data_IF_717224662657
#
_entry.id   IF_717224662657
#
_cell.length_a   1.000
_cell.length_b   1.000
_cell.length_c   1.000
_cell.angle_alpha   90.00
_cell.angle_beta   90.00
_cell.angle_gamma   90.00
#
_symmetry.space_group_name_H-M   'P 1'
#
loop_
_entity.id
_entity.type
_entity.pdbx_description
1 polymer ?
#
# COMPACT_ATOMS: atom_id res chain seq x y z
N UNK A 1 -37.49 27.09 -55.46
CA UNK A 1 -37.36 28.30 -56.08
C UNK A 1 -36.34 29.09 -54.82
N UNK A 2 -35.08 28.64 -54.52
CA UNK A 2 -34.34 29.63 -53.98
C UNK A 2 -32.81 28.55 -53.75
N UNK A 3 -32.08 29.25 -54.46
CA UNK A 3 -30.55 28.70 -54.70
C UNK A 3 -29.92 28.84 -53.66
N UNK A 4 -28.81 27.60 -53.52
CA UNK A 4 -27.81 27.80 -52.95
C UNK A 4 -26.56 28.47 -53.77
N UNK A 5 -25.87 29.73 -52.76
CA UNK A 5 -24.72 30.41 -53.40
C UNK A 5 -23.59 29.87 -52.15
N UNK A 6 -22.55 29.06 -52.59
CA UNK A 6 -21.31 28.83 -52.02
C UNK A 6 -20.23 30.64 -52.25
N UNK A 7 -19.52 31.02 -50.75
CA UNK A 7 -18.30 31.99 -51.06
C UNK A 7 -17.16 31.19 -50.87
N UNK A 8 -16.06 31.28 -52.38
CA UNK A 8 -14.86 31.25 -52.34
C UNK A 8 -14.52 32.37 -51.72
N UNK A 9 -13.38 32.40 -50.97
CA UNK A 9 -12.47 32.70 -50.10
C UNK A 9 -11.42 32.36 -50.86
N UNK A 10 -10.76 33.71 -51.60
CA UNK A 10 -9.18 33.87 -52.14
C UNK A 10 -8.23 34.52 -51.24
N UNK A 11 -7.00 33.55 -51.21
CA UNK A 11 -5.99 33.62 -50.07
C UNK A 11 -5.09 35.17 -50.67
N UNK A 12 -5.04 36.25 -49.98
CA UNK A 12 -4.15 36.95 -50.02
C UNK A 12 -2.18 36.59 -49.38
N UNK A 13 -1.45 36.50 -50.51
CA UNK A 13 -0.05 36.30 -50.23
C UNK A 13 0.62 37.64 -49.58
N UNK A 14 0.86 37.91 -48.60
CA UNK A 14 2.24 39.02 -48.11
C UNK A 14 3.16 38.30 -48.25
N UNK A 15 4.22 38.86 -49.34
CA UNK A 15 5.85 38.76 -49.51
C UNK A 15 6.23 39.36 -48.13
N UNK A 16 7.45 39.10 -47.52
CA UNK A 16 7.95 39.25 -47.03
C UNK A 16 9.62 38.97 -47.36
N UNK A 17 10.32 40.32 -47.72
CA UNK A 17 11.56 39.81 -47.76
C UNK A 17 12.69 39.75 -46.71
N UNK A 18 13.39 39.12 -46.91
CA UNK A 18 14.49 38.82 -45.74
C UNK A 18 16.20 39.71 -46.33
N UNK A 19 16.08 40.11 -45.40
CA UNK A 19 18.19 40.47 -45.39
C UNK A 19 18.90 40.02 -43.86
N UNK A 20 19.54 39.39 -44.54
CA UNK A 20 20.63 38.36 -43.65
C UNK A 20 21.85 39.58 -43.60
N UNK A 21 22.06 40.17 -42.00
CA UNK A 21 23.27 40.61 -41.91
C UNK A 21 23.63 39.54 -41.14
N UNK A 22 25.22 39.12 -41.64
CA UNK A 22 25.56 37.94 -41.01
C UNK A 22 26.22 38.55 -39.80
N UNK A 23 26.26 37.91 -38.68
CA UNK A 23 27.77 38.14 -37.87
C UNK A 23 28.02 37.13 -37.36
N UNK A 24 29.15 36.68 -37.92
CA UNK A 24 30.22 35.27 -37.47
C UNK A 24 30.73 35.55 -35.96
N UNK A 25 30.01 34.50 -34.65
CA UNK A 25 30.37 34.43 -33.63
C UNK A 25 31.55 33.51 -33.55
N UNK A 26 32.71 33.66 -32.72
CA UNK A 26 33.84 32.39 -32.53
C UNK A 26 33.53 31.35 -32.01
N UNK A 27 33.33 30.39 -32.75
CA UNK A 27 33.46 28.62 -31.90
C UNK A 27 34.54 29.05 -30.65
N UNK A 28 34.38 29.21 -29.27
CA UNK A 28 35.19 28.71 -28.08
C UNK A 28 34.83 26.80 -27.46
N UNK A 29 35.96 26.32 -28.26
CA UNK A 29 35.75 24.70 -27.48
C UNK A 29 36.69 24.61 -26.27
N UNK A 30 35.74 24.52 -25.39
CA UNK A 30 36.16 24.37 -24.06
C UNK A 30 35.92 22.63 -24.17
N UNK A 31 36.99 22.30 -23.47
CA UNK A 31 37.55 20.92 -23.03
C UNK A 31 36.41 20.62 -22.04
N UNK A 32 36.40 18.80 -21.87
CA UNK A 32 35.48 18.49 -20.63
C UNK A 32 36.70 18.51 -19.24
N UNK A 33 36.03 18.93 -17.95
CA UNK A 33 36.79 18.49 -17.21
C UNK A 33 36.38 17.81 -16.18
N UNK A 34 37.46 16.71 -15.88
CA UNK A 34 36.90 15.39 -15.12
C UNK A 34 36.97 16.21 -13.65
N UNK A 35 35.38 15.52 -13.49
CA UNK A 35 35.39 16.05 -11.79
C UNK A 35 35.27 14.44 -11.29
N UNK A 36 36.14 14.20 -10.40
CA UNK A 36 36.23 13.02 -9.75
C UNK A 36 35.58 13.17 -8.31
N UNK A 37 34.45 12.17 -8.40
CA UNK A 37 33.12 12.48 -7.64
C UNK A 37 34.11 11.00 -6.62
N UNK A 38 34.56 12.09 -5.45
CA UNK A 38 34.45 11.21 -4.04
C UNK A 38 32.93 10.58 -3.17
N UNK A 39 33.19 8.70 -3.86
CA UNK A 39 32.61 7.99 -3.29
C UNK A 39 32.57 8.52 -1.81
N UNK A 40 31.61 8.74 -1.10
CA UNK A 40 31.25 8.62 0.54
C UNK A 40 30.20 7.26 0.61
N UNK A 41 31.00 6.70 1.03
CA UNK A 41 29.92 4.85 1.25
C UNK A 41 29.57 5.29 2.29
N UNK A 42 28.20 5.44 2.36
CA UNK A 42 26.98 5.41 4.03
C UNK A 42 25.97 4.14 3.64
N UNK A 43 27.27 3.35 4.50
CA UNK A 43 26.39 1.71 4.40
C UNK A 43 25.30 2.03 5.55
N UNK A 44 24.32 1.93 4.57
CA UNK A 44 22.96 1.59 4.84
C UNK A 44 23.34 0.33 4.65
N UNK A 45 22.89 -0.49 6.29
CA UNK A 45 22.73 -1.95 6.24
C UNK A 45 21.33 -2.27 5.57
N UNK A 46 20.68 -2.70 3.94
CA UNK A 46 20.08 -3.04 2.80
C UNK A 46 20.05 -4.55 3.98
N UNK A 47 19.00 -4.86 4.97
CA UNK A 47 19.36 -6.50 5.43
C UNK A 47 18.21 -6.87 5.09
N UNK A 48 19.00 -7.66 4.09
CA UNK A 48 17.82 -8.81 2.82
C UNK A 48 17.17 -10.01 3.53
N UNK A 49 16.44 -10.35 2.71
CA UNK A 49 15.50 -11.37 3.57
C UNK A 49 16.40 -12.81 4.39
N UNK A 50 16.97 -12.55 3.39
CA UNK A 50 18.18 -14.04 3.86
C UNK A 50 18.97 -13.86 5.17
N UNK A 51 19.22 -12.45 5.48
CA UNK A 51 19.38 -12.59 6.68
C UNK A 51 18.32 -12.49 8.19
N UNK A 52 17.09 -12.43 7.80
CA UNK A 52 16.18 -12.25 8.56
C UNK A 52 15.94 -13.97 8.92
N UNK A 53 15.94 -14.88 7.80
CA UNK A 53 16.29 -16.41 7.74
C UNK A 53 16.95 -17.37 8.36
N UNK A 54 18.15 -16.32 9.01
CA UNK A 54 19.09 -17.45 10.13
C UNK A 54 18.86 -16.74 11.14
N UNK A 55 18.37 -15.77 11.46
CA UNK A 55 17.69 -14.75 12.59
C UNK A 55 16.58 -14.94 12.69
N UNK A 56 15.50 -14.17 12.66
CA UNK A 56 14.47 -13.76 12.85
C UNK A 56 13.52 -14.73 12.72
N UNK A 57 13.61 -15.65 11.40
CA UNK A 57 12.30 -16.66 10.81
C UNK A 57 13.35 -18.16 10.80
N UNK A 58 13.94 -18.02 11.43
CA UNK A 58 15.43 -19.47 11.62
C UNK A 58 14.36 -20.69 11.94
N UNK A 59 13.04 -20.19 13.13
CA UNK A 59 12.22 -21.43 13.16
C UNK A 59 11.39 -22.11 12.50
N UNK A 60 10.94 -20.41 11.52
CA UNK A 60 9.74 -21.06 10.05
C UNK A 60 10.57 -21.95 9.31
N UNK A 61 11.45 -21.65 8.52
CA UNK A 61 12.97 -21.99 7.35
C UNK A 61 12.39 -23.80 7.32
N UNK A 62 12.13 -23.87 6.31
CA UNK A 62 11.52 -25.37 5.68
C UNK A 62 10.32 -25.87 6.36
N UNK A 63 9.33 -25.33 7.03
CA UNK A 63 7.90 -25.77 7.56
C UNK A 63 6.91 -25.25 5.95
N UNK A 64 5.85 -25.91 6.11
CA UNK A 64 4.90 -25.50 5.53
C UNK A 64 3.29 -26.27 6.61
N UNK A 65 2.36 -25.13 5.55
CA UNK A 65 0.81 -25.74 6.24
C UNK A 65 0.91 -25.22 7.96
N UNK A 66 0.21 -25.73 8.44
CA UNK A 66 -0.13 -25.50 10.09
C UNK A 66 0.73 -25.40 11.02
N UNK A 67 2.19 -26.33 10.61
CA UNK A 67 3.52 -26.02 10.69
C UNK A 67 4.23 -25.13 11.02
N UNK A 68 4.24 -24.55 9.70
CA UNK A 68 4.82 -22.89 9.26
C UNK A 68 3.74 -21.49 9.46
N UNK A 69 2.41 -21.98 9.84
CA UNK A 69 1.44 -20.81 10.70
C UNK A 69 1.95 -20.69 12.11
N UNK A 70 2.12 -21.93 12.41
CA UNK A 70 1.80 -21.58 14.34
C UNK A 70 3.47 -21.25 14.47
N UNK A 71 4.47 -21.39 13.20
CA UNK A 71 6.13 -21.26 13.91
C UNK A 71 6.02 -19.71 13.53
N UNK A 72 5.02 -19.02 11.93
CA UNK A 72 5.47 -17.66 12.21
C UNK A 72 4.21 -16.59 13.40
N UNK A 73 3.59 -17.37 13.28
CA UNK A 73 2.56 -17.00 15.20
C UNK A 73 3.52 -16.98 16.13
N UNK A 74 4.04 -17.79 16.70
CA UNK A 74 5.02 -17.33 17.35
C UNK A 74 6.10 -16.25 16.98
N UNK A 75 6.33 -16.27 16.10
CA UNK A 75 7.51 -15.24 15.75
C UNK A 75 7.20 -14.00 16.39
N UNK A 76 5.65 -13.47 15.37
CA UNK A 76 5.30 -12.21 15.06
C UNK A 76 4.60 -11.74 16.42
N UNK A 77 4.15 -12.97 17.00
CA UNK A 77 3.31 -13.14 18.45
C UNK A 77 3.89 -11.73 19.45
N UNK A 78 4.98 -11.82 19.52
CA UNK A 78 6.27 -10.87 20.69
C UNK A 78 5.91 -9.59 19.64
N UNK A 79 5.44 -8.32 20.12
CA UNK A 79 5.66 -6.91 19.80
C UNK A 79 4.85 -5.78 20.89
N UNK A 80 5.68 -4.89 20.37
CA UNK A 80 5.13 -3.71 21.55
C UNK A 80 3.71 -3.25 20.71
N UNK A 81 2.92 -2.98 21.68
CA UNK A 81 1.48 -2.74 20.95
C UNK A 81 1.13 -1.27 21.08
N UNK A 82 0.93 -0.38 20.26
CA UNK A 82 0.27 1.19 20.44
C UNK A 82 -0.67 1.43 20.94
N UNK A 83 -0.89 2.63 21.20
CA UNK A 83 -2.57 2.82 22.18
C UNK A 83 -2.79 3.40 20.64
N UNK A 84 -3.96 3.87 20.60
CA UNK A 84 -4.78 3.81 19.07
C UNK A 84 -4.84 5.04 18.90
N UNK A 85 -4.15 5.98 20.16
CA UNK A 85 -4.20 7.65 19.82
C UNK A 85 -2.65 7.63 19.26
N UNK A 86 -1.76 6.85 19.46
CA UNK A 86 -0.63 6.47 18.91
C UNK A 86 -0.43 6.42 17.50
N UNK A 87 -1.30 5.58 17.27
CA UNK A 87 -1.04 5.09 15.93
C UNK A 87 -0.81 6.53 14.45
N UNK A 88 -2.08 7.47 14.78
CA UNK A 88 -1.85 8.93 14.29
C UNK A 88 -0.23 9.10 13.59
N UNK A 89 0.31 9.23 14.73
CA UNK A 89 1.59 9.57 14.80
C UNK A 89 2.35 8.53 14.13
N UNK A 90 2.11 7.31 13.77
CA UNK A 90 3.13 6.39 13.53
C UNK A 90 2.76 6.28 11.59
N UNK A 91 1.37 6.36 11.65
CA UNK A 91 0.92 5.95 10.37
C UNK A 91 1.23 7.78 9.59
N UNK A 92 1.91 8.52 9.98
CA UNK A 92 2.77 9.69 9.40
C UNK A 92 3.99 8.78 8.78
N UNK A 93 4.32 8.50 9.16
CA UNK A 93 6.05 7.93 9.48
C UNK A 93 5.73 6.86 8.46
N UNK A 94 5.06 5.64 9.16
CA UNK A 94 5.00 4.42 8.11
C UNK A 94 4.71 4.43 6.70
N UNK A 95 3.46 5.27 6.19
CA UNK A 95 2.99 5.42 4.89
C UNK A 95 3.31 6.95 4.42
N UNK A 96 4.34 7.28 4.68
CA UNK A 96 5.03 8.90 4.18
C UNK A 96 5.07 8.70 2.85
N UNK A 97 4.52 9.63 2.05
CA UNK A 97 4.75 9.52 0.41
C UNK A 97 6.06 9.72 0.36
N UNK A 98 6.84 8.86 -0.75
CA UNK A 98 8.49 9.41 -0.85
C UNK A 98 8.69 10.36 -1.47
N UNK A 99 7.44 10.90 -2.75
CA UNK A 99 7.96 12.00 -3.55
C UNK A 99 7.87 13.03 -2.61
N UNK A 100 6.92 13.24 -1.37
CA UNK A 100 6.15 14.42 -0.53
C UNK A 100 6.56 14.06 0.95
N UNK A 101 7.51 14.20 1.11
CA UNK A 101 7.61 14.17 3.05
C UNK A 101 6.46 14.73 4.20
N UNK A 102 6.26 15.77 3.15
CA UNK A 102 4.99 16.47 3.85
C UNK A 102 3.56 15.73 4.07
N UNK A 103 3.39 14.69 3.58
CA UNK A 103 2.17 13.68 2.46
C UNK A 103 2.17 12.57 3.09
N UNK A 104 1.17 11.81 3.48
CA UNK A 104 0.90 10.50 3.43
C UNK A 104 0.40 9.82 1.76
N UNK A 105 0.84 8.72 1.65
CA UNK A 105 0.09 7.87 0.81
C UNK A 105 -0.89 7.13 1.35
N UNK A 106 -2.51 7.46 0.56
CA UNK A 106 -3.38 6.46 1.41
C UNK A 106 -3.17 5.53 -0.03
N UNK A 107 -3.58 4.66 0.87
CA UNK A 107 -4.06 2.94 0.74
C UNK A 107 -4.69 2.39 -0.75
N UNK A 108 -5.89 2.60 -0.90
CA UNK A 108 -6.58 2.39 -1.71
C UNK A 108 -6.80 3.63 -3.00
N UNK A 109 -6.95 4.70 -2.55
CA UNK A 109 -7.40 6.40 -3.13
C UNK A 109 -5.92 6.13 -4.44
N UNK A 110 -4.70 6.44 -3.52
CA UNK A 110 -3.14 6.40 -4.19
C UNK A 110 -3.16 7.89 -3.80
N UNK A 111 -3.70 8.86 -3.32
CA UNK A 111 -3.49 10.05 -3.06
C UNK A 111 -2.44 10.00 -2.45
N UNK A 112 -1.58 10.88 -2.92
CA UNK A 112 -0.84 11.79 -1.75
C UNK A 112 -1.81 12.95 -0.69
N UNK A 113 -1.45 12.96 0.52
CA UNK A 113 -2.63 14.15 1.19
C UNK A 113 -1.73 14.40 2.09
N UNK A 114 -1.24 16.39 2.51
CA UNK A 114 -1.01 16.10 4.14
C UNK A 114 -1.15 15.72 5.40
N UNK A 115 0.15 15.47 5.94
CA UNK A 115 -0.13 14.37 7.16
C UNK A 115 -0.76 15.16 8.40
N UNK A 116 -1.34 16.40 8.01
CA UNK A 116 -2.00 17.71 8.61
C UNK A 116 -3.58 17.59 8.71
N UNK A 117 -3.72 16.81 7.52
CA UNK A 117 -5.12 16.60 6.93
C UNK A 117 -6.14 15.44 7.54
N UNK A 118 -5.69 14.89 8.88
CA UNK A 118 -5.93 13.59 9.81
C UNK A 118 -7.07 13.98 10.52
N UNK A 119 -7.91 13.06 10.35
CA UNK A 119 -9.52 13.10 11.04
C UNK A 119 -10.46 12.60 10.14
N UNK A 120 -12.11 13.36 10.94
CA UNK A 120 -13.42 12.93 10.22
C UNK A 120 -14.19 13.20 9.02
N UNK A 121 -13.45 14.26 8.94
CA UNK A 121 -13.89 15.46 7.44
C UNK A 121 -13.94 14.87 6.15
N UNK A 122 -14.92 14.95 5.28
CA UNK A 122 -14.61 15.46 3.55
C UNK A 122 -12.94 16.16 3.19
N UNK A 123 -12.32 15.02 2.58
CA UNK A 123 -10.57 15.63 2.82
C UNK A 123 -10.16 15.48 3.50
N UNK A 124 -10.11 14.66 4.51
CA UNK A 124 -9.43 14.36 5.63
C UNK A 124 -9.14 12.47 5.08
N UNK A 125 -7.69 12.30 5.46
CA UNK A 125 -8.03 10.79 5.83
C UNK A 125 -7.60 10.04 7.04
N UNK A 126 -8.12 9.06 7.60
CA UNK A 126 -8.51 8.54 8.72
C UNK A 126 -7.31 7.31 8.75
N UNK A 127 -7.99 6.35 9.73
CA UNK A 127 -7.25 5.05 9.94
C UNK A 127 -8.23 3.92 9.57
N UNK A 128 -7.93 3.30 8.36
CA UNK A 128 -8.22 1.72 7.56
C UNK A 128 -8.17 1.15 8.40
N UNK A 129 -9.09 0.10 8.99
CA UNK A 129 -8.50 -1.49 9.51
C UNK A 129 -8.85 -2.04 8.39
N UNK A 130 -7.68 -2.82 8.12
CA UNK A 130 -8.13 -3.76 6.19
C UNK A 130 -8.51 -4.65 6.67
N UNK A 131 -8.34 -5.39 8.23
CA UNK A 131 -9.07 -6.32 8.56
C UNK A 131 -10.27 -5.86 9.24
N UNK A 132 -11.26 -5.28 8.78
CA UNK A 132 -12.52 -4.75 8.95
C UNK A 132 -12.90 -5.19 10.81
N UNK A 133 -12.68 -4.09 11.67
CA UNK A 133 -12.95 -4.35 13.26
C UNK A 133 -14.26 -5.48 13.95
N UNK A 134 -15.28 -4.88 12.42
CA UNK A 134 -16.64 -5.93 13.08
C UNK A 134 -16.62 -7.88 12.28
N UNK A 135 -15.67 -8.17 11.85
CA UNK A 135 -15.22 -8.94 11.78
C UNK A 135 -14.56 -10.19 12.51
N UNK A 136 -15.03 -9.71 13.92
CA UNK A 136 -14.28 -10.22 15.17
C UNK A 136 -14.60 -9.24 16.23
N UNK A 137 -15.22 -8.11 16.47
CA UNK A 137 -15.46 -7.16 17.26
C UNK A 137 -14.23 -6.72 18.63
N UNK A 138 -13.06 -6.56 17.80
CA UNK A 138 -11.96 -6.46 18.58
C UNK A 138 -11.29 -4.99 18.69
N UNK A 139 -12.49 -4.26 18.08
CA UNK A 139 -12.60 -2.89 18.53
C UNK A 139 -11.35 -1.98 18.70
N UNK A 140 -11.16 -0.81 19.11
CA UNK A 140 -9.77 -0.39 18.90
C UNK A 140 -8.76 -0.35 20.29
N UNK A 141 -8.66 -1.11 21.29
CA UNK A 141 -7.75 -1.89 22.21
C UNK A 141 -6.44 -2.32 21.47
N UNK A 142 -5.73 -1.85 22.70
CA UNK A 142 -4.35 -2.15 22.10
C UNK A 142 -4.06 -3.66 21.47
N UNK A 143 -3.49 -4.07 20.84
CA UNK A 143 -3.68 -5.44 20.20
C UNK A 143 -4.07 -5.29 18.38
N UNK A 144 -4.89 -6.20 17.79
CA UNK A 144 -5.46 -6.16 16.77
C UNK A 144 -5.85 -4.64 16.34
N UNK A 145 -6.74 -3.99 17.23
CA UNK A 145 -7.35 -2.50 17.01
C UNK A 145 -6.53 -1.71 16.70
N UNK A 146 -5.22 -2.38 16.67
CA UNK A 146 -3.93 -1.02 17.07
C UNK A 146 -2.47 -1.24 16.13
N UNK A 147 -3.42 -2.47 15.80
CA UNK A 147 -1.82 -3.24 14.86
C UNK A 147 -1.41 -2.36 13.14
N UNK A 148 -0.35 -1.67 13.64
CA UNK A 148 0.00 -0.91 12.05
C UNK A 148 -0.12 -1.93 10.72
N UNK A 149 0.67 -3.30 11.34
CA UNK A 149 0.67 -4.16 10.07
C UNK A 149 -0.61 -3.94 9.26
N UNK A 150 -1.55 -3.71 9.81
CA UNK A 150 -2.96 -4.00 8.88
C UNK A 150 -4.03 -2.79 8.59
N UNK A 151 -3.38 -1.46 9.74
CA UNK A 151 -4.10 0.00 9.74
C UNK A 151 -3.28 0.93 8.73
N UNK A 152 -3.84 1.17 7.86
CA UNK A 152 -3.65 2.18 7.14
C UNK A 152 -3.99 3.81 6.99
N UNK A 153 -3.31 4.76 6.24
CA UNK A 153 -4.26 6.34 6.05
C UNK A 153 -5.18 5.85 5.32
N UNK A 154 -6.03 6.19 4.93
CA UNK A 154 -7.00 6.42 3.82
C UNK A 154 -8.17 7.63 3.50
N UNK A 155 -8.57 8.02 2.48
CA UNK A 155 -8.97 9.19 2.58
C UNK A 155 -11.03 8.83 3.08
N UNK A 156 -11.41 9.80 4.10
CA UNK A 156 -12.59 9.53 4.65
C UNK A 156 -13.61 8.51 3.97
N UNK A 157 -14.09 9.54 2.59
CA UNK A 157 -14.76 9.04 1.75
C UNK A 157 -14.40 7.75 0.99
N UNK A 158 -13.41 7.20 0.75
CA UNK A 158 -13.34 6.03 0.44
C UNK A 158 -12.78 4.73 1.26
N UNK A 159 -12.80 4.99 2.45
CA UNK A 159 -12.61 4.28 3.71
C UNK A 159 -14.09 4.36 3.95
N UNK A 160 -15.22 5.21 3.90
CA UNK A 160 -16.78 4.53 4.61
C UNK A 160 -17.07 3.81 3.23
N UNK A 161 -16.62 3.92 1.66
CA UNK A 161 -17.83 2.97 0.91
C UNK A 161 -17.25 1.86 1.20
N UNK A 162 -15.32 1.69 1.60
CA UNK A 162 -14.83 0.41 1.75
C UNK A 162 -15.90 -0.32 3.06
N UNK A 163 -15.95 0.29 3.43
CA UNK A 163 -16.82 -0.06 5.09
C UNK A 163 -16.39 -1.34 5.93
N UNK A 164 -17.61 -2.17 5.98
CA UNK A 164 -16.72 -3.61 6.29
C UNK A 164 -17.28 -4.79 5.76
N UNK A 165 -16.81 -4.50 4.07
CA UNK A 165 -17.10 -5.17 3.02
C UNK A 165 -15.73 -6.38 2.42
N UNK A 166 -16.44 -7.61 2.10
CA UNK A 166 -14.88 -8.63 2.46
C UNK A 166 -14.52 -7.78 1.39
N UNK A 167 -13.32 -8.60 1.04
CA UNK A 167 -12.11 -8.57 -0.08
C UNK A 167 -12.50 -9.73 -1.36
N UNK A 168 -12.85 -9.21 -2.47
CA UNK A 168 -12.86 -9.71 -3.50
C UNK A 168 -12.89 -9.15 -4.66
N UNK A 169 -13.37 -9.80 -6.27
CA UNK A 169 -13.16 -8.95 -7.18
C UNK A 169 -14.37 -7.82 -7.16
N UNK A 170 -14.18 -6.59 -7.17
CA UNK A 170 -15.58 -5.78 -6.79
C UNK A 170 -16.15 -6.02 -7.97
N UNK A 171 -17.18 -4.50 -8.24
CA UNK A 171 -17.94 -4.01 -9.06
C UNK A 171 -17.79 -3.12 -9.98
N UNK A 172 -18.27 -1.89 -9.42
CA UNK A 172 -17.86 -0.31 -10.03
C UNK A 172 -17.07 0.43 -9.38
N UNK A 173 -16.20 1.41 -10.12
CA UNK A 173 -15.26 2.03 -9.66
C UNK A 173 -16.00 3.46 -9.13
N UNK A 174 -15.39 4.13 -8.36
CA UNK A 174 -16.18 5.45 -7.75
C UNK A 174 -15.17 6.34 -7.39
N UNK A 175 -15.72 7.67 -7.00
CA UNK A 175 -14.91 8.50 -7.27
C UNK A 175 -13.66 8.87 -5.79
N UNK A 176 -12.58 9.60 -6.52
CA UNK A 176 -11.15 8.81 -5.76
C UNK A 176 -11.35 7.30 -5.92
N UNK A 177 -11.29 6.69 -6.36
CA UNK A 177 -11.00 4.91 -5.99
C UNK A 177 -9.88 4.68 -6.55
N UNK A 178 -8.91 5.39 -6.97
CA UNK A 178 -7.86 5.28 -7.72
C UNK A 178 -7.58 4.25 -8.51
N UNK A 179 -8.45 3.46 -9.37
CA UNK A 179 -8.85 2.18 -9.47
C UNK A 179 -9.53 1.20 -8.93
N UNK A 180 -9.92 1.51 -7.67
CA UNK A 180 -10.35 0.16 -6.90
C UNK A 180 -11.93 0.44 -7.18
N UNK A 181 -12.33 -0.70 -7.16
CA UNK A 181 -13.65 -1.08 -7.42
C UNK A 181 -14.77 -1.40 -6.10
N UNK A 182 -15.55 -1.07 -6.71
CA UNK A 182 -16.76 -2.04 -5.12
C UNK A 182 -18.21 -2.60 -6.03
N UNK A 183 -18.91 -3.04 -4.92
CA UNK A 183 -20.37 -3.75 -5.01
C UNK A 183 -21.05 -3.80 -3.61
N UNK A 184 -21.97 -4.56 -3.84
CA UNK A 184 -22.86 -4.23 -2.00
C UNK A 184 -21.85 -5.40 -1.18
N UNK A 185 -21.00 -6.02 -1.85
CA UNK A 185 -20.79 -6.76 -0.74
C UNK A 185 -19.06 -7.15 -0.62
N UNK A 186 -18.51 -6.61 -1.91
CA UNK A 186 -17.17 -6.44 -2.12
C UNK A 186 -16.19 -5.55 -2.59
N UNK A 187 -15.26 -5.57 -1.67
CA UNK A 187 -14.34 -4.07 -2.27
C UNK A 187 -13.15 -4.79 -3.06
N UNK A 188 -12.50 -4.55 -4.05
CA UNK A 188 -11.56 -4.46 -5.02
C UNK A 188 -10.59 -3.42 -4.61
N UNK A 189 -9.36 -3.75 -3.90
CA UNK A 189 -8.20 -2.57 -3.92
C UNK A 189 -7.67 -1.95 -5.32
N UNK A 190 -7.20 -1.08 -5.66
CA UNK A 190 -6.73 -0.86 -6.95
C UNK A 190 -5.51 -1.87 -7.12
N UNK A 191 -5.12 -1.80 -8.32
CA UNK A 191 -4.01 -3.20 -8.77
C UNK A 191 -2.93 -2.66 -8.19
N UNK A 192 -1.98 -1.84 -8.06
CA UNK A 192 -1.05 -1.20 -7.69
C UNK A 192 -0.78 -1.50 -5.81
N UNK A 193 -2.32 -1.81 -5.33
CA UNK A 193 -1.85 -2.52 -3.69
C UNK A 193 -2.83 -3.87 -3.63
N UNK A 194 -2.90 -4.49 -4.30
CA UNK A 194 -3.51 -6.01 -4.36
C UNK A 194 -2.95 -7.17 -3.39
N UNK A 195 -1.86 -6.70 -3.60
CA UNK A 195 -0.69 -7.72 -2.55
C UNK A 195 -0.52 -7.20 -1.59
N UNK A 196 -0.26 -5.64 -1.14
CA UNK A 196 -0.61 -5.41 0.28
C UNK A 196 -1.48 -5.54 0.76
N UNK A 197 -2.83 -5.67 0.21
CA UNK A 197 -4.23 -5.66 1.36
C UNK A 197 -3.93 -7.89 1.40
N UNK A 198 -3.53 -7.94 0.66
CA UNK A 198 -3.50 -9.65 0.84
C UNK A 198 -2.70 -10.03 2.17
N UNK A 199 -1.50 -9.44 2.07
CA UNK A 199 -0.57 -9.79 2.76
C UNK A 199 -0.96 -9.22 4.25
N UNK A 200 -1.74 -7.76 4.09
CA UNK A 200 -2.17 -7.75 5.22
C UNK A 200 -3.17 -8.27 5.82
N UNK A 201 -4.40 -9.19 5.00
CA UNK A 201 -5.37 -10.10 5.86
C UNK A 201 -4.37 -11.47 6.26
N UNK A 202 -3.93 -11.66 5.41
CA UNK A 202 -3.05 -12.64 6.09
C UNK A 202 -2.23 -13.19 7.10
N UNK A 203 -1.22 -11.75 6.90
CA UNK A 203 -0.81 -11.15 8.43
C UNK A 203 -1.78 -11.45 9.86
N UNK A 204 -2.93 -10.95 9.46
CA UNK A 204 -3.93 -10.84 10.88
C UNK A 204 -4.29 -11.82 11.22
N UNK A 205 -4.91 -12.67 10.31
CA UNK A 205 -4.87 -14.75 10.34
C UNK A 205 -3.89 -15.03 10.92
N UNK A 206 -2.26 -14.86 10.76
CA UNK A 206 -1.11 -15.64 11.51
C UNK A 206 -1.23 -15.13 12.27
N UNK A 207 -1.38 -13.55 12.68
CA UNK A 207 -0.83 -13.39 14.43
C UNK A 207 -2.11 -13.37 15.35
N UNK A 208 -3.26 -13.16 14.66
CA UNK A 208 -4.27 -13.33 15.82
C UNK A 208 -5.39 -15.05 15.81
N UNK A 209 -4.79 -16.34 15.32
CA UNK A 209 -5.18 -17.51 15.69
C UNK A 209 -5.88 -17.91 16.43
N UNK A 210 -6.62 -16.85 17.88
CA UNK A 210 -7.71 -16.84 19.24
C UNK A 210 -6.73 -17.48 20.04
N UNK A 211 -5.78 -17.83 19.94
CA UNK A 211 -4.30 -18.18 21.38
C UNK A 211 -4.16 -17.33 22.24
N UNK A 212 -4.43 -15.66 21.68
CA UNK A 212 -3.77 -14.91 23.07
C UNK A 212 -5.19 -13.97 23.50
N UNK A 213 -6.04 -14.83 24.14
CA UNK A 213 -7.50 -13.97 24.15
C UNK A 213 -8.26 -12.92 22.64
N UNK A 214 -7.29 -13.20 21.48
CA UNK A 214 -8.05 -12.09 20.51
C UNK A 214 -8.95 -13.36 19.90
N UNK A 215 -9.98 -12.82 19.12
CA UNK A 215 -10.88 -13.49 18.82
C UNK A 215 -9.70 -14.59 17.54
N UNK A 216 -10.22 -15.74 16.90
CA UNK A 216 -9.32 -16.35 15.72
C UNK A 216 -9.76 -15.77 14.36
N UNK A 217 -8.96 -15.08 13.87
CA UNK A 217 -8.90 -14.07 12.96
C UNK A 217 -8.83 -14.88 11.61
N UNK A 218 -9.32 -15.44 10.81
CA UNK A 218 -8.91 -16.27 9.73
C UNK A 218 -10.31 -15.85 7.92
N UNK A 219 -8.88 -16.03 7.41
CA UNK A 219 -9.72 -15.85 5.98
C UNK A 219 -10.69 -17.21 5.22
N UNK A 220 -11.61 -16.77 4.28
CA UNK A 220 -12.20 -17.89 3.85
C UNK A 220 -12.65 -17.90 2.66
N UNK A 221 -13.13 -18.84 2.14
CA UNK A 221 -13.90 -18.43 0.53
C UNK A 221 -15.23 -17.98 0.32
N UNK A 222 -15.44 -16.83 1.09
CA UNK A 222 -17.06 -15.87 0.82
C UNK A 222 -16.55 -14.57 1.44
N UNK A 223 -18.18 -13.58 1.07
CA UNK A 223 -17.82 -12.66 1.12
C UNK A 223 -19.11 -12.40 1.93
N UNK A 224 -19.76 -13.03 3.08
CA UNK A 224 -21.02 -13.03 3.72
C UNK A 224 -20.74 -13.37 5.04
N UNK A 225 -19.34 -12.43 5.71
CA UNK A 225 -19.04 -13.17 6.89
C UNK A 225 -20.00 -12.37 8.04
N UNK A 226 -20.35 -11.27 7.42
CA UNK A 226 -20.79 -10.78 8.66
C UNK A 226 -20.21 -10.05 9.64
N UNK A 227 -20.47 -10.55 10.73
CA UNK A 227 -19.44 -10.37 12.32
C UNK A 227 -19.09 -11.61 12.42
N UNK A 228 -18.99 -12.42 12.17
CA UNK A 228 -17.60 -13.74 12.47
C UNK A 228 -16.39 -12.98 12.13
N UNK A 229 -15.39 -13.84 13.20
CA UNK A 229 -14.25 -13.21 12.77
C UNK A 229 -13.10 -14.12 11.43
N UNK A 230 -14.45 -13.71 10.34
CA UNK A 230 -14.23 -14.34 8.87
C UNK A 230 -13.84 -12.88 8.35
N UNK A 231 -12.60 -13.02 7.09
CA UNK A 231 -12.60 -11.67 5.99
C UNK A 231 -11.82 -12.35 5.25
N UNK A 232 -12.38 -11.92 4.03
CA UNK A 232 -11.86 -11.30 2.59
C UNK A 232 -11.69 -13.18 2.01
N UNK A 233 -12.30 -13.28 0.59
CA UNK A 233 -12.05 -14.29 -0.01
C UNK A 233 -10.50 -15.08 -0.40
N UNK A 234 -10.76 -16.17 0.09
CA UNK A 234 -8.91 -16.39 0.33
C UNK A 234 -8.28 -17.27 -0.91
N UNK A 235 -8.89 -17.14 -1.50
CA UNK A 235 -8.43 -17.97 -3.24
C UNK A 235 -7.94 -16.29 -3.82
N UNK A 236 -8.47 -15.37 -3.36
CA UNK A 236 -8.71 -14.37 -4.18
C UNK A 236 -7.39 -13.44 -3.90
N UNK A 237 -7.62 -13.50 -2.70
CA UNK A 237 -6.41 -12.88 -1.65
C UNK A 237 -4.84 -13.37 -1.98
N UNK A 238 -4.93 -15.09 -2.58
CA UNK A 238 -3.43 -15.30 -2.65
C UNK A 238 -3.23 -15.72 -4.37
N UNK A 239 -4.65 -15.07 -5.26
CA UNK A 239 -4.14 -14.52 -6.15
C UNK A 239 -3.59 -13.04 -6.49
N UNK A 240 -4.09 -12.00 -5.57
CA UNK A 240 -3.61 -10.82 -5.45
C UNK A 240 -2.09 -11.06 -4.96
N UNK A 241 -1.50 -11.75 -3.86
CA UNK A 241 -0.41 -11.51 -3.67
C UNK A 241 0.69 -12.51 -4.70
N UNK A 242 0.33 -13.13 -5.73
CA UNK A 242 1.03 -13.66 -7.06
C UNK A 242 1.10 -12.49 -8.12
N UNK A 243 0.09 -11.51 -7.89
CA UNK A 243 -0.32 -10.55 -9.05
C UNK A 243 0.79 -9.18 -8.83
N UNK A 244 0.38 -9.17 -7.55
CA UNK A 244 1.03 -7.68 -7.03
C UNK A 244 2.18 -7.94 -5.87
N UNK A 245 3.71 -8.71 -6.23
CA UNK A 245 4.54 -8.61 -5.59
C UNK A 245 4.94 -7.63 -4.65
N UNK A 246 5.47 -7.88 -3.28
CA UNK A 246 6.11 -6.57 -2.04
C UNK A 246 7.13 -5.56 -2.92
N UNK A 247 6.78 -4.13 -3.01
CA UNK A 247 7.33 -3.53 -3.39
C UNK A 247 8.32 -2.63 -2.55
N UNK A 248 9.20 -1.64 -2.61
CA UNK A 248 9.87 -0.72 -2.14
C UNK A 248 9.21 -0.05 -0.88
N UNK A 249 7.83 0.84 -1.28
CA UNK A 249 6.66 1.11 -0.26
C UNK A 249 6.81 0.55 0.88
N UNK A 250 6.17 -0.93 0.74
CA UNK A 250 5.69 -1.94 1.44
C UNK A 250 6.84 -2.60 1.97
N UNK A 251 7.64 -2.60 1.15
CA UNK A 251 9.12 -3.91 2.44
C UNK A 251 9.73 -2.22 3.19
N UNK A 252 9.76 -1.03 2.95
CA UNK A 252 10.46 0.18 3.86
C UNK A 252 9.44 0.18 4.90
N UNK A 253 7.77 -0.06 5.09
CA UNK A 253 6.88 0.05 5.69
C UNK A 253 7.43 -1.06 6.74
N UNK A 254 7.33 -2.02 6.54
CA UNK A 254 7.75 -3.28 6.71
C UNK A 254 8.97 -3.04 7.92
N UNK A 255 10.00 -2.87 7.35
CA UNK A 255 11.03 -2.48 8.20
C UNK A 255 11.08 -1.34 9.07
N UNK A 256 9.82 -0.15 8.88
CA UNK A 256 9.88 0.87 9.83
C UNK A 256 8.81 0.31 10.57
N UNK A 257 8.08 -0.41 10.76
CA UNK A 257 7.13 -1.28 11.98
C UNK A 257 8.24 -1.76 13.20
N UNK A 258 9.02 -2.74 12.32
CA UNK A 258 9.88 -3.33 13.24
C UNK A 258 10.79 -2.81 14.17
N UNK A 259 11.76 -1.93 13.23
CA UNK A 259 12.56 -0.91 14.14
C UNK A 259 12.12 0.18 15.02
N UNK A 260 11.18 0.75 14.93
CA UNK A 260 10.85 2.25 15.22
C UNK A 260 9.46 1.72 16.19
N UNK A 261 8.82 0.84 15.87
CA UNK A 261 7.34 0.74 16.61
C UNK A 261 6.44 -0.59 17.42
N UNK A 262 6.42 -1.60 16.34
CA UNK A 262 6.15 -2.75 16.87
C UNK A 262 6.94 -3.90 17.24
N UNK A 263 8.41 -3.65 16.58
CA UNK A 263 9.63 -4.76 16.49
C UNK A 263 8.66 -6.19 16.22
N UNK A 264 7.87 -6.18 15.17
CA UNK A 264 7.38 -7.57 14.65
C UNK A 264 7.40 -7.07 13.43
N UNK A 265 7.46 -8.39 12.28
CA UNK A 265 7.50 -8.10 10.60
C UNK A 265 6.35 -8.92 10.26
N UNK A 266 5.99 -8.32 9.35
CA UNK A 266 4.68 -8.99 8.54
C UNK A 266 5.93 -10.05 7.59
N UNK A 267 5.90 -11.54 7.83
CA UNK A 267 6.25 -12.44 7.33
C UNK A 267 6.12 -12.38 5.51
N UNK A 268 4.78 -12.34 5.36
CA UNK A 268 4.39 -12.06 3.99
C UNK A 268 4.68 -11.12 3.05
N UNK A 269 5.60 -9.86 3.76
CA UNK A 269 5.94 -9.34 2.69
C UNK A 269 7.58 -9.64 2.82
N UNK A 270 8.10 -10.00 3.87
CA UNK A 270 9.86 -10.27 3.37
C UNK A 270 9.30 -12.11 2.68
N UNK A 271 8.46 -12.99 2.68
CA UNK A 271 8.81 -14.17 2.11
C UNK A 271 7.29 -14.32 1.91
N UNK A 272 6.94 -13.60 0.14
CA UNK A 272 5.29 -13.93 0.07
C UNK A 272 4.97 -15.07 -0.46
N UNK A 273 6.29 -15.93 -0.93
CA UNK A 273 5.59 -17.17 -1.34
C UNK A 273 5.26 -18.42 -0.06
N UNK A 274 5.48 -17.85 1.00
CA UNK A 274 4.84 -18.08 2.53
C UNK A 274 3.35 -18.63 2.05
N UNK A 275 2.75 -17.60 1.97
CA UNK A 275 1.25 -17.57 1.75
C UNK A 275 0.76 -19.18 1.08
N UNK A 276 1.10 -19.19 -0.01
CA UNK A 276 0.84 -20.40 -0.94
C UNK A 276 1.95 -21.35 -0.38
N UNK A 277 2.67 -21.57 1.03
CA UNK A 277 3.58 -22.45 1.22
C UNK A 277 2.15 -22.98 2.82
N UNK A 278 1.47 -22.40 3.16
CA UNK A 278 0.72 -22.44 4.16
C UNK A 278 -0.98 -22.75 3.73
N UNK A 279 -1.60 -22.43 2.90
CA UNK A 279 -3.14 -22.78 2.14
C UNK A 279 -2.59 -22.93 0.73
#
# INVERSE_FOLDING_TARGET
MLAIRTRRRKAVALAAAAVLAGLAAPSLTATPATATSATTTSTALTTTAADYDETYYKDAIGKTGDSLKSSLHTIISDQTKLSYSAVWDALKVTDQDPDNSGNVKLLYSGISRSKTLNGGNSGNWNREHVWAQSHGDFGTSAGPGTDLHHLRPEDVQVNSIRGNKDFDNGGSGFTNSGGSLTDSDSFEPRDAVKGDVARMILYMAVRYEGGDSWPDLEPNDAVTNGSVPLHGRLSVLKQWNDEDPPDAFEERRNQVIHDSYQHNRNPFVDHPEWVEAIW
#
